data_IF_116965559370
#
_entry.id   IF_116965559370
#
_cell.length_a   1.000
_cell.length_b   1.000
_cell.length_c   1.000
_cell.angle_alpha   90.00
_cell.angle_beta   90.00
_cell.angle_gamma   90.00
#
_symmetry.space_group_name_H-M   'P 1'
#
loop_
_entity.id
_entity.type
_entity.pdbx_description
1 polymer ?
#
# COMPACT_ATOMS: atom_id res chain seq x y z
N UNK A 1 1.30 -26.19 3.19
CA UNK A 1 1.36 -24.70 2.88
C UNK A 1 2.54 -24.62 2.06
N UNK A 2 2.21 -24.43 0.74
CA UNK A 2 3.24 -24.87 -0.35
C UNK A 2 4.05 -23.17 -0.23
N UNK A 3 3.22 -22.60 0.00
CA UNK A 3 4.02 -20.97 -0.68
C UNK A 3 4.79 -20.49 0.75
N UNK A 4 4.77 -21.27 1.85
CA UNK A 4 5.40 -20.42 2.71
C UNK A 4 7.14 -20.49 2.37
N UNK A 5 7.47 -21.72 2.19
CA UNK A 5 9.13 -21.66 1.84
C UNK A 5 9.49 -20.42 0.92
N UNK A 6 8.67 -20.25 -0.42
CA UNK A 6 8.50 -19.24 -0.96
C UNK A 6 8.82 -17.56 -0.27
N UNK A 7 8.05 -17.46 0.02
CA UNK A 7 7.85 -16.28 0.92
C UNK A 7 8.96 -16.25 2.15
N UNK A 8 9.50 -17.51 3.03
CA UNK A 8 10.60 -17.17 3.57
C UNK A 8 11.80 -17.30 2.95
N UNK A 9 11.87 -17.73 1.86
CA UNK A 9 13.63 -17.33 0.60
C UNK A 9 13.77 -16.04 -0.06
N UNK A 10 12.08 -15.47 -0.16
CA UNK A 10 12.40 -14.23 -0.99
C UNK A 10 12.48 -13.06 0.18
N UNK A 11 11.68 -13.46 1.43
CA UNK A 11 11.30 -11.76 1.73
C UNK A 11 12.05 -12.18 3.15
N UNK A 12 12.04 -12.85 4.04
CA UNK A 12 12.71 -13.26 5.19
C UNK A 12 12.12 -13.11 6.21
N UNK A 13 10.66 -12.45 6.26
CA UNK A 13 10.08 -11.75 7.34
C UNK A 13 8.63 -11.35 6.26
N UNK A 14 7.48 -12.30 6.41
CA UNK A 14 6.12 -12.07 6.46
C UNK A 14 4.98 -12.70 7.65
N UNK A 15 3.80 -12.02 7.06
CA UNK A 15 2.48 -12.40 7.89
C UNK A 15 1.35 -12.78 7.78
N UNK A 16 0.89 -13.83 8.08
CA UNK A 16 -1.01 -13.09 7.34
C UNK A 16 -1.58 -12.23 7.45
N UNK A 17 -1.86 -11.52 6.53
CA UNK A 17 -2.95 -10.54 6.00
C UNK A 17 -3.43 -9.75 7.45
N UNK A 18 -4.47 -10.75 8.30
CA UNK A 18 -4.77 -10.29 9.16
C UNK A 18 -4.08 -9.66 10.49
N UNK A 19 -3.09 -10.69 10.62
CA UNK A 19 -2.34 -11.01 11.92
C UNK A 19 -0.97 -10.02 11.88
N UNK A 20 -1.15 -8.94 10.60
CA UNK A 20 -0.59 -8.31 10.50
C UNK A 20 -0.63 -6.55 10.75
N UNK A 21 -2.02 -6.18 10.38
CA UNK A 21 -3.19 -5.76 10.25
C UNK A 21 -3.51 -5.51 11.69
N UNK A 22 -3.49 -6.42 12.75
CA UNK A 22 -3.95 -6.71 14.34
C UNK A 22 -2.97 -6.35 14.80
N UNK A 23 -1.96 -7.05 14.69
CA UNK A 23 -0.74 -6.41 15.04
C UNK A 23 -0.13 -4.70 14.96
N UNK A 24 -0.17 -4.69 13.80
CA UNK A 24 -0.21 -2.83 14.05
C UNK A 24 -1.71 -2.42 14.84
N UNK A 25 -2.37 -2.23 14.93
CA UNK A 25 -3.08 -1.82 15.67
C UNK A 25 -2.65 -2.20 17.12
N UNK A 26 -2.73 -3.56 17.58
CA UNK A 26 -2.11 -3.50 19.07
C UNK A 26 -1.45 -3.02 19.44
N UNK A 27 0.10 -2.70 18.66
CA UNK A 27 1.59 -1.67 18.71
C UNK A 27 0.71 -0.20 18.28
N UNK A 28 -0.11 0.13 17.76
CA UNK A 28 -0.37 2.05 17.91
C UNK A 28 -0.94 1.93 19.00
N UNK A 29 -1.85 0.96 20.05
CA UNK A 29 -2.59 1.86 21.39
C UNK A 29 -1.47 1.79 22.41
N UNK A 30 0.00 0.82 22.34
CA UNK A 30 0.58 1.62 23.32
C UNK A 30 1.62 2.83 22.70
N UNK A 31 1.11 3.53 21.65
CA UNK A 31 1.02 4.82 21.29
C UNK A 31 0.12 6.04 21.65
N UNK A 32 -1.29 5.38 22.08
CA UNK A 32 -2.03 6.23 22.05
C UNK A 32 -3.39 6.41 21.44
N UNK A 33 -2.80 5.28 19.95
CA UNK A 33 -4.21 5.43 19.10
C UNK A 33 -5.30 4.29 19.34
N UNK A 34 -6.43 4.66 19.24
CA UNK A 34 -7.82 3.99 19.27
C UNK A 34 -8.54 4.03 18.59
N UNK A 35 -9.67 3.34 18.32
CA UNK A 35 -10.54 3.13 17.54
C UNK A 35 -11.41 4.48 17.45
N UNK A 36 -11.86 4.86 18.33
CA UNK A 36 -12.44 6.09 19.49
C UNK A 36 -11.75 7.27 19.01
N UNK A 37 -10.52 7.40 19.03
CA UNK A 37 -9.77 8.70 18.42
C UNK A 37 -8.81 8.87 17.36
N UNK A 38 -9.15 7.94 16.85
CA UNK A 38 -8.07 7.81 15.32
C UNK A 38 -9.06 7.45 14.04
N UNK A 39 -8.48 8.07 13.14
CA UNK A 39 -9.16 7.76 11.48
C UNK A 39 -7.73 7.29 11.33
N UNK A 40 -8.77 5.89 10.33
CA UNK A 40 -7.47 5.42 9.21
C UNK A 40 -8.05 5.22 7.51
N UNK A 41 -7.08 5.25 7.14
CA UNK A 41 -7.29 5.58 5.73
C UNK A 41 -6.75 4.31 5.14
N UNK A 42 -6.82 3.73 3.78
CA UNK A 42 -6.02 2.74 3.03
C UNK A 42 -5.81 3.31 1.65
N UNK A 43 -4.40 3.04 1.50
CA UNK A 43 -4.07 3.07 0.15
C UNK A 43 -3.35 2.02 -0.45
N UNK A 44 -4.60 1.59 -1.09
CA UNK A 44 -4.25 -0.14 -1.89
C UNK A 44 -4.89 0.17 -3.54
N UNK A 45 -4.39 -1.44 -3.84
CA UNK A 45 -4.92 -1.30 -5.34
C UNK A 45 -6.36 -1.50 -5.60
N UNK A 46 -6.31 -0.78 -6.60
CA UNK A 46 -8.59 -0.90 -6.63
C UNK A 46 -8.87 -2.38 -7.17
N UNK A 47 -7.62 -3.29 -7.91
CA UNK A 47 -8.04 -5.24 -7.43
C UNK A 47 -9.06 -5.83 -6.63
N UNK A 48 -10.09 -6.39 -6.44
CA UNK A 48 -10.76 -6.72 -5.90
C UNK A 48 -10.20 -7.72 -4.76
N UNK A 49 -9.17 -8.15 -4.88
CA UNK A 49 -8.32 -9.29 -4.24
C UNK A 49 -7.50 -8.60 -3.42
N UNK A 50 -6.92 -7.27 -3.53
CA UNK A 50 -6.79 -6.44 -2.53
C UNK A 50 -7.58 -5.42 -1.28
N UNK A 51 -8.73 -5.62 -1.86
CA UNK A 51 -9.91 -5.17 -1.17
C UNK A 51 -9.88 -5.62 0.44
N UNK A 52 -9.37 -7.02 0.79
CA UNK A 52 -9.37 -7.77 1.97
C UNK A 52 -8.68 -6.63 3.30
N UNK A 53 -7.69 -5.87 2.65
CA UNK A 53 -6.42 -5.21 3.43
C UNK A 53 -7.77 -4.16 4.32
N UNK A 54 -8.56 -3.65 3.49
CA UNK A 54 -9.35 -2.67 3.99
C UNK A 54 -10.59 -2.78 4.70
N UNK A 55 -10.93 -4.34 4.04
CA UNK A 55 -11.81 -4.74 5.20
C UNK A 55 -11.41 -4.92 6.50
N UNK A 56 -9.97 -5.93 6.45
CA UNK A 56 -9.85 -5.96 7.53
C UNK A 56 -9.11 -4.35 8.33
N UNK A 57 -8.65 -3.91 8.19
CA UNK A 57 -8.20 -2.45 8.90
C UNK A 57 -9.81 -1.32 8.98
N UNK A 58 -10.91 -2.05 8.64
CA UNK A 58 -12.24 -1.33 8.58
C UNK A 58 -12.78 -1.98 10.59
N UNK A 59 -12.18 -3.24 10.67
CA UNK A 59 -12.69 -3.74 11.78
C UNK A 59 -12.08 -3.65 12.89
N UNK A 60 -10.85 -3.10 12.92
CA UNK A 60 -9.97 -2.59 13.35
C UNK A 60 -10.11 -1.18 13.98
N UNK A 61 -10.22 -0.39 12.86
CA UNK A 61 -10.56 1.27 12.92
C UNK A 61 -12.13 2.08 12.67
N UNK A 62 -13.02 1.33 12.42
CA UNK A 62 -14.08 1.44 11.64
C UNK A 62 -14.08 2.26 9.76
N UNK A 63 -14.90 2.45 9.38
CA UNK A 63 -14.68 3.25 8.24
C UNK A 63 -13.30 3.44 7.61
N UNK A 64 -12.46 2.93 7.18
CA UNK A 64 -11.23 3.74 6.47
C UNK A 64 -11.60 4.38 5.50
N UNK A 65 -10.72 5.93 5.32
CA UNK A 65 -11.13 6.60 4.19
C UNK A 65 -10.29 6.08 2.65
N UNK A 66 -10.72 5.85 1.66
CA UNK A 66 -9.89 4.89 0.58
C UNK A 66 -9.45 6.25 0.13
N UNK A 67 -7.91 5.80 -0.43
CA UNK A 67 -7.04 6.51 -1.42
C UNK A 67 -6.90 5.94 -2.78
N UNK A 68 -7.15 4.10 -2.27
CA UNK A 68 -6.68 3.45 -3.29
C UNK A 68 -7.14 3.59 -4.96
N UNK A 69 -5.97 3.39 -5.41
CA UNK A 69 -6.13 3.95 -7.07
C UNK A 69 -5.16 2.76 -7.98
N UNK A 70 -5.27 2.58 -9.17
CA UNK A 70 -4.68 1.65 -10.07
C UNK A 70 -3.28 1.14 -9.14
N UNK A 71 -2.60 -0.20 -9.23
CA UNK A 71 -1.20 -0.41 -8.01
C UNK A 71 -1.32 0.52 -7.14
N UNK A 72 -2.36 1.31 -6.22
CA UNK A 72 -2.23 1.59 -5.22
C UNK A 72 -1.48 2.58 -4.91
N UNK A 73 -1.15 3.83 -6.19
CA UNK A 73 -0.80 4.71 -5.72
C UNK A 73 -1.28 5.89 -5.53
N UNK A 74 -0.84 6.84 -4.66
CA UNK A 74 -1.39 7.90 -4.07
C UNK A 74 -1.91 8.94 -4.89
N UNK A 75 -3.35 8.89 -5.74
CA UNK A 75 -3.62 10.14 -6.77
C UNK A 75 -4.06 10.81 -6.02
N UNK A 76 -5.15 10.73 -4.90
CA UNK A 76 -5.78 11.84 -4.31
C UNK A 76 -5.13 13.16 -3.89
N UNK A 77 -3.97 13.15 -3.96
CA UNK A 77 -3.11 14.54 -3.60
C UNK A 77 -3.15 15.47 -2.12
N UNK A 78 -3.02 16.98 -2.19
CA UNK A 78 -3.36 17.41 -0.91
C UNK A 78 -4.85 17.55 -1.05
N UNK A 79 -5.61 17.84 -1.78
CA UNK A 79 -7.25 17.78 -1.34
C UNK A 79 -7.60 16.66 -1.15
N UNK A 80 -7.52 15.74 -1.21
CA UNK A 80 -7.68 14.15 -0.83
C UNK A 80 -7.37 14.02 0.45
N UNK A 81 -6.02 14.36 0.94
CA UNK A 81 -5.47 14.39 2.48
C UNK A 81 -6.32 15.19 2.94
N UNK A 82 -6.57 16.27 2.60
CA UNK A 82 -7.01 17.47 3.50
C UNK A 82 -8.71 17.03 3.76
N UNK A 83 -9.62 16.37 2.95
CA UNK A 83 -10.95 16.14 3.53
C UNK A 83 -10.68 14.51 4.09
N UNK A 84 -9.40 13.97 4.09
CA UNK A 84 -9.58 12.94 5.58
C UNK A 84 -9.39 13.61 6.65
N UNK A 85 -8.15 14.42 6.68
CA UNK A 85 -7.95 14.97 8.34
C UNK A 85 -9.18 15.81 8.82
N UNK A 86 -9.80 16.49 7.76
CA UNK A 86 -11.00 17.08 8.32
C UNK A 86 -12.10 16.08 9.04
N UNK A 87 -12.04 15.03 8.41
CA UNK A 87 -12.89 14.04 9.33
C UNK A 87 -12.40 13.13 10.28
N UNK A 88 -11.12 13.46 10.84
CA UNK A 88 -10.42 13.32 12.33
C UNK A 88 -11.42 13.61 13.54
N UNK A 89 -11.37 12.44 14.48
CA UNK A 89 -11.90 12.67 15.60
C UNK A 89 -11.01 13.72 16.37
N UNK A 90 -11.69 14.39 17.47
CA UNK A 90 -10.30 15.66 17.92
C UNK A 90 -10.60 15.02 19.45
N UNK A 91 -10.08 13.74 20.45
CA UNK A 91 -9.71 14.10 21.50
C UNK A 91 -8.84 14.55 22.36
N UNK A 92 -8.64 15.13 23.39
CA UNK A 92 -8.18 15.58 24.33
C UNK A 92 -7.18 16.75 22.96
N UNK A 93 -8.01 17.49 22.58
CA UNK A 93 -7.37 18.70 21.92
C UNK A 93 -6.38 18.50 20.88
N UNK A 94 -6.17 16.75 19.95
CA UNK A 94 -5.30 16.40 19.76
C UNK A 94 -6.24 15.37 18.26
N UNK A 95 -5.45 15.86 16.96
CA UNK A 95 -5.99 14.55 16.27
C UNK A 95 -5.27 13.53 15.37
N UNK A 96 -5.61 11.95 15.66
CA UNK A 96 -5.23 11.10 15.25
C UNK A 96 -5.44 10.72 14.01
N UNK A 97 -4.36 10.37 13.35
CA UNK A 97 -4.28 9.29 11.81
C UNK A 97 -3.51 8.22 11.31
N UNK A 98 -4.06 6.65 10.98
CA UNK A 98 -3.17 6.02 10.56
C UNK A 98 -3.54 6.36 9.24
N UNK A 99 -2.37 5.80 8.45
CA UNK A 99 -2.17 6.16 7.00
C UNK A 99 -1.81 4.35 6.61
N UNK A 100 -2.21 3.52 5.92
CA UNK A 100 -1.85 2.35 5.65
C UNK A 100 -1.68 2.12 4.22
N UNK A 101 -0.69 1.47 3.78
CA UNK A 101 0.07 2.05 2.45
C UNK A 101 0.41 0.47 1.74
N UNK A 102 -0.14 -0.04 0.69
CA UNK A 102 0.07 -1.15 0.55
C UNK A 102 0.11 -1.29 -1.17
N UNK A 103 1.80 -1.87 -1.68
CA UNK A 103 1.67 -2.57 -2.95
C UNK A 103 0.96 -3.81 -3.00
N UNK A 104 0.88 -4.11 -4.42
CA UNK A 104 0.75 -5.82 -4.10
C UNK A 104 0.96 -6.99 -5.47
N UNK A 105 1.29 -7.89 -4.70
CA UNK A 105 1.49 -8.97 -6.06
C UNK A 105 1.25 -10.45 -5.65
N UNK A 106 0.55 -11.27 -6.90
CA UNK A 106 0.39 -12.72 -6.41
C UNK A 106 1.72 -13.13 -7.18
N UNK A 107 1.55 -14.62 -6.23
CA UNK A 107 2.43 -16.15 -6.20
C UNK A 107 1.41 -17.10 -6.11
N UNK A 108 1.09 -17.83 -7.39
CA UNK A 108 0.76 -19.69 -7.70
C UNK A 108 1.49 -20.31 -6.71
N UNK A 109 0.18 -21.77 -6.55
CA UNK A 109 1.15 -22.74 -6.56
C UNK A 109 2.36 -23.30 -7.15
N UNK A 110 2.76 -22.85 -8.02
CA UNK A 110 3.96 -23.25 -8.59
C UNK A 110 4.96 -22.22 -8.36
N UNK A 111 5.29 -21.10 -7.70
CA UNK A 111 6.02 -20.09 -7.65
C UNK A 111 5.91 -18.95 -9.12
N UNK A 112 4.96 -18.85 -9.47
CA UNK A 112 5.05 -18.03 -10.76
C UNK A 112 4.81 -16.52 -10.18
N UNK A 113 5.52 -15.52 -10.49
CA UNK A 113 5.15 -14.30 -9.80
C UNK A 113 4.27 -13.46 -11.12
N UNK A 114 3.24 -12.38 -10.39
CA UNK A 114 2.13 -12.09 -10.54
C UNK A 114 1.40 -12.79 -11.83
N UNK A 115 0.83 -14.48 -11.25
CA UNK A 115 -0.08 -14.92 -10.96
C UNK A 115 -1.28 -15.14 -10.16
N UNK A 116 -2.23 -15.36 -10.11
CA UNK A 116 -3.21 -15.88 -9.66
C UNK A 116 -4.67 -16.21 -10.34
N UNK A 117 -5.43 -16.73 -9.09
CA UNK A 117 -6.56 -17.77 -9.16
C UNK A 117 -7.84 -16.66 -9.34
N UNK A 118 -8.98 -16.70 -9.83
CA UNK A 118 -9.65 -15.87 -9.81
C UNK A 118 -11.38 -16.42 -10.23
N UNK A 119 -12.29 -16.74 -9.65
CA UNK A 119 -13.54 -17.41 -9.84
C UNK A 119 -14.03 -17.05 -11.04
N UNK A 120 -14.15 -18.25 -11.69
CA UNK A 120 -14.55 -18.71 -12.96
C UNK A 120 -13.31 -18.08 -14.14
N UNK A 121 -12.44 -17.91 -13.56
CA UNK A 121 -10.93 -18.02 -14.83
C UNK A 121 -9.99 -18.84 -14.33
N UNK A 122 -9.48 -19.18 -15.74
CA UNK A 122 -8.37 -20.55 -15.49
C UNK A 122 -6.60 -19.68 -14.98
N UNK A 123 -6.69 -18.75 -15.55
CA UNK A 123 -5.55 -18.32 -14.82
C UNK A 123 -5.77 -16.58 -15.08
N UNK A 124 -4.96 -15.88 -14.06
CA UNK A 124 -5.18 -14.32 -13.80
C UNK A 124 -3.80 -13.19 -13.15
N UNK A 125 -3.92 -12.60 -13.64
CA UNK A 125 -2.67 -11.24 -13.13
C UNK A 125 -3.03 -10.65 -12.07
N UNK A 126 -2.00 -10.67 -11.25
CA UNK A 126 -1.89 -9.46 -9.97
C UNK A 126 -0.49 -8.79 -9.53
N UNK A 127 -0.37 -7.79 -9.66
CA UNK A 127 -0.83 -6.61 -10.03
C UNK A 127 -1.33 -6.63 -11.94
N UNK A 128 -2.45 -6.58 -12.00
CA UNK A 128 -2.77 -5.97 -13.72
C UNK A 128 -1.95 -5.08 -13.87
N UNK A 129 -1.94 -3.81 -13.30
CA UNK A 129 -1.29 -2.87 -14.34
C UNK A 129 0.28 -2.70 -13.78
N UNK A 130 0.43 -3.37 -12.87
CA UNK A 130 2.18 -3.36 -13.21
C UNK A 130 2.88 -4.46 -14.28
N UNK A 131 1.70 -5.29 -14.44
CA UNK A 131 2.40 -6.41 -15.18
C UNK A 131 1.95 -5.73 -17.23
N UNK A 132 1.20 -4.49 -17.45
CA UNK A 132 0.90 -3.84 -18.13
C UNK A 132 2.45 -3.10 -18.49
N UNK A 133 2.33 -2.68 -17.58
CA UNK A 133 3.63 -1.23 -18.00
C UNK A 133 5.11 -1.99 -17.98
N UNK A 134 5.14 -3.61 -17.34
CA UNK A 134 6.13 -4.27 -17.55
C UNK A 134 6.38 -5.16 -19.08
N UNK A 135 5.51 -5.32 -19.44
CA UNK A 135 5.23 -5.53 -20.98
C UNK A 135 5.68 -4.64 -21.73
N UNK A 136 5.59 -3.20 -21.67
CA UNK A 136 5.86 -2.22 -22.53
C UNK A 136 6.93 -1.84 -21.91
N UNK A 137 7.86 -1.97 -21.17
CA UNK A 137 9.32 -1.31 -20.21
C UNK A 137 9.69 -2.85 -21.48
N UNK A 138 9.72 -4.07 -21.34
CA UNK A 138 10.00 -5.45 -22.12
C UNK A 138 9.88 -5.09 -23.91
N UNK A 139 9.08 -4.48 -24.16
CA UNK A 139 8.72 -4.31 -25.51
C UNK A 139 9.46 -3.11 -26.11
N UNK A 140 10.13 -2.38 -24.96
CA UNK A 140 10.76 -0.89 -25.73
C UNK A 140 10.04 0.03 -26.01
N UNK A 141 8.82 -0.16 -25.87
CA UNK A 141 7.47 0.61 -26.73
C UNK A 141 6.56 1.46 -25.20
N UNK A 142 7.42 2.49 -24.43
CA UNK A 142 6.44 3.09 -23.69
C UNK A 142 5.52 4.32 -23.65
N UNK A 143 4.42 4.37 -23.70
CA UNK A 143 3.61 5.50 -23.98
C UNK A 143 3.55 6.35 -22.46
N UNK A 144 3.91 7.77 -22.10
CA UNK A 144 4.44 8.57 -21.74
C UNK A 144 3.27 9.94 -21.57
N UNK A 145 2.21 9.61 -22.31
CA UNK A 145 1.30 10.74 -22.81
C UNK A 145 0.60 10.65 -21.52
N UNK A 146 -0.29 11.47 -21.06
CA UNK A 146 -1.30 11.86 -20.28
C UNK A 146 -2.98 11.18 -21.13
N UNK A 147 -3.08 10.56 -20.93
CA UNK A 147 -4.16 9.64 -21.54
C UNK A 147 -5.57 10.04 -20.36
N UNK A 148 -6.46 10.57 -21.00
CA UNK A 148 -7.66 11.69 -20.27
C UNK A 148 -8.87 9.86 -19.85
N UNK A 149 -8.42 9.10 -20.73
CA UNK A 149 -9.50 7.83 -20.41
C UNK A 149 -8.64 6.44 -19.91
N UNK A 150 -7.64 6.80 -19.63
CA UNK A 150 -6.47 5.68 -18.82
C UNK A 150 -5.49 6.89 -17.78
N UNK A 151 -6.39 7.89 -17.01
CA UNK A 151 -5.28 9.00 -16.38
C UNK A 151 -4.24 7.97 -14.98
N UNK A 152 -5.16 6.69 -14.55
CA UNK A 152 -4.50 6.09 -13.44
C UNK A 152 -2.84 5.40 -13.92
N UNK A 153 -3.26 4.89 -15.13
CA UNK A 153 -2.30 4.25 -15.28
C UNK A 153 -0.95 5.17 -16.22
N UNK A 154 -1.44 6.66 -16.92
CA UNK A 154 -0.55 7.67 -17.43
C UNK A 154 0.39 7.70 -16.29
N UNK A 155 -0.35 7.96 -15.27
CA UNK A 155 0.10 8.43 -14.06
C UNK A 155 1.37 7.42 -13.33
N UNK A 156 0.95 6.27 -13.28
CA UNK A 156 1.68 5.36 -12.85
C UNK A 156 3.25 5.13 -13.59
N UNK A 157 2.99 4.93 -15.24
CA UNK A 157 4.00 4.76 -16.37
C UNK A 157 4.63 5.79 -15.66
N UNK A 158 4.41 7.24 -16.06
CA UNK A 158 5.00 8.62 -15.77
C UNK A 158 6.09 8.43 -14.18
N UNK A 159 5.20 8.41 -13.30
CA UNK A 159 5.89 8.19 -11.83
C UNK A 159 6.70 7.27 -11.30
N UNK A 160 6.29 6.15 -11.78
CA UNK A 160 7.72 4.80 -11.47
C UNK A 160 8.83 5.02 -13.03
N UNK A 161 8.69 4.98 -13.72
CA UNK A 161 9.93 5.44 -15.00
C UNK A 161 10.34 6.61 -14.07
N UNK A 162 10.21 7.32 -13.36
CA UNK A 162 11.34 8.23 -12.79
C UNK A 162 12.32 7.53 -12.14
N UNK A 163 12.21 6.69 -11.41
CA UNK A 163 12.88 5.15 -10.38
C UNK A 163 13.46 4.57 -11.16
N UNK A 164 13.29 4.40 -12.34
CA UNK A 164 14.22 3.36 -13.07
C UNK A 164 15.46 3.93 -13.52
N UNK A 165 16.37 3.52 -14.10
CA UNK A 165 18.12 4.01 -14.66
C UNK A 165 17.20 3.85 -16.11
N UNK A 166 17.85 4.47 -16.80
CA UNK A 166 17.67 4.64 -18.09
C UNK A 166 18.16 3.17 -18.88
N UNK A 167 17.11 2.71 -19.90
CA UNK A 167 17.43 0.87 -20.58
C UNK A 167 17.17 -0.27 -19.26
N UNK A 168 16.74 0.26 -18.00
CA UNK A 168 16.22 -0.91 -16.75
C UNK A 168 15.02 -1.22 -16.99
N UNK A 169 14.90 -2.62 -16.99
CA UNK A 169 13.35 -3.36 -17.46
C UNK A 169 13.71 -4.37 -16.04
N UNK A 170 12.91 -4.18 -15.00
CA UNK A 170 13.77 -5.19 -14.03
C UNK A 170 11.93 -5.97 -14.02
N UNK A 171 12.05 -6.63 -13.19
CA UNK A 171 11.49 -7.91 -12.72
C UNK A 171 10.10 -7.40 -11.91
N UNK A 172 8.97 -8.23 -12.09
CA UNK A 172 7.64 -7.63 -11.37
C UNK A 172 7.85 -7.88 -9.97
N UNK A 173 8.41 -8.45 -9.36
CA UNK A 173 8.49 -8.03 -7.70
C UNK A 173 9.71 -6.99 -7.51
N UNK A 174 10.73 -6.83 -8.36
CA UNK A 174 11.66 -5.29 -7.81
C UNK A 174 10.45 -3.87 -8.61
N UNK A 175 9.87 -4.11 -9.78
CA UNK A 175 8.86 -3.18 -10.24
C UNK A 175 7.61 -3.23 -8.81
N UNK A 176 7.27 -3.95 -8.23
CA UNK A 176 6.11 -4.00 -7.23
C UNK A 176 6.74 -3.50 -5.79
N UNK A 177 8.34 -3.62 -5.57
CA UNK A 177 9.12 -3.01 -4.49
C UNK A 177 9.15 -1.60 -5.02
N UNK A 178 9.90 -0.89 -5.82
CA UNK A 178 9.82 -0.17 -6.54
C UNK A 178 7.92 1.32 -6.86
N UNK A 179 7.06 0.53 -6.60
CA UNK A 179 5.74 0.94 -6.57
C UNK A 179 5.53 1.06 -4.88
N UNK A 180 5.88 0.53 -4.07
CA UNK A 180 6.01 0.44 -2.65
C UNK A 180 5.84 1.83 -2.36
N UNK A 181 7.85 1.76 -2.83
CA UNK A 181 8.52 2.64 -2.38
C UNK A 181 7.83 4.49 -2.57
N UNK A 182 7.63 4.67 -4.20
CA UNK A 182 6.75 5.73 -4.62
C UNK A 182 5.52 5.76 -3.50
N UNK A 183 4.74 5.03 -3.51
CA UNK A 183 3.64 5.08 -2.76
C UNK A 183 3.93 5.98 -1.34
N UNK A 184 4.91 5.28 -0.58
CA UNK A 184 5.20 5.75 0.54
C UNK A 184 5.71 7.41 0.87
N UNK A 185 6.70 7.27 -0.57
CA UNK A 185 7.25 8.83 -0.68
C UNK A 185 6.37 9.53 -1.02
N UNK A 186 5.07 9.46 -2.29
CA UNK A 186 4.31 10.46 -2.69
C UNK A 186 3.00 10.78 -1.69
N UNK A 187 2.50 9.74 -0.49
CA UNK A 187 1.78 9.93 0.54
C UNK A 187 2.56 10.60 1.54
N UNK A 188 3.94 10.30 2.37
CA UNK A 188 4.74 11.01 2.81
C UNK A 188 5.23 12.74 2.35
N UNK A 189 5.46 13.24 1.50
CA UNK A 189 5.48 14.66 0.64
C UNK A 189 4.04 15.22 0.83
N UNK A 190 3.01 14.13 0.80
CA UNK A 190 2.18 15.16 1.38
C UNK A 190 1.40 15.34 2.57
N UNK A 191 1.61 14.65 3.28
CA UNK A 191 1.16 14.68 4.67
C UNK A 191 2.75 15.83 5.41
N UNK A 192 3.62 15.95 5.01
CA UNK A 192 4.55 17.13 5.33
C UNK A 192 3.88 18.23 5.44
N UNK A 193 3.31 18.10 3.99
CA UNK A 193 2.40 19.61 3.72
C UNK A 193 1.06 20.11 4.06
N UNK A 194 0.22 18.97 4.92
CA UNK A 194 -0.83 19.03 4.97
C UNK A 194 -1.05 19.09 6.90
N UNK A 195 -0.19 18.18 7.57
CA UNK A 195 -0.48 17.80 8.52
C UNK A 195 0.70 18.41 9.52
N UNK A 196 0.08 19.11 10.66
CA UNK A 196 0.57 19.89 11.51
C UNK A 196 1.44 19.03 13.23
N UNK A 197 2.69 18.52 12.63
CA UNK A 197 2.72 17.57 14.36
C UNK A 197 2.87 17.95 15.37
N UNK A 198 2.61 19.14 15.88
CA UNK A 198 2.37 19.86 16.91
C UNK A 198 0.82 19.20 17.43
N UNK A 199 -0.21 19.43 16.29
CA UNK A 199 -1.29 19.47 16.49
C UNK A 199 -2.21 17.61 16.36
N UNK A 200 -1.72 17.08 15.13
CA UNK A 200 -2.23 15.72 15.22
C UNK A 200 -0.91 14.80 15.50
N UNK A 201 -0.91 13.60 16.04
CA UNK A 201 -0.11 12.59 15.89
C UNK A 201 -0.32 11.79 14.62
N UNK A 202 0.10 10.90 13.95
CA UNK A 202 0.31 9.93 13.05
C UNK A 202 0.87 8.68 12.92
N UNK A 203 0.54 7.57 12.21
CA UNK A 203 1.44 6.53 12.21
C UNK A 203 1.24 5.89 10.13
N UNK A 204 2.42 5.39 9.71
CA UNK A 204 2.30 5.26 8.53
C UNK A 204 2.72 3.43 9.01
N UNK A 205 1.73 3.15 7.98
CA UNK A 205 1.86 1.43 8.18
C UNK A 205 1.71 0.89 6.88
N UNK A 206 3.10 -0.11 6.34
CA UNK A 206 3.19 0.25 4.84
C UNK A 206 4.12 -1.18 4.40
N UNK A 207 3.94 -1.86 3.68
CA UNK A 207 4.74 -3.07 2.90
C UNK A 207 3.83 -3.49 2.29
N UNK A 208 4.04 -4.60 1.13
CA UNK A 208 3.06 -5.82 -0.05
C UNK A 208 2.66 -6.70 0.45
N UNK A 209 1.21 -6.38 -0.25
CA UNK A 209 0.33 -7.46 0.13
C UNK A 209 0.77 -8.30 -1.15
N UNK A 210 0.83 -10.14 -0.43
CA UNK A 210 1.09 -10.95 -0.89
C UNK A 210 -0.33 -11.71 -1.15
N UNK A 211 -1.06 -12.11 -2.64
CA UNK A 211 -1.91 -12.85 -2.86
C UNK A 211 -1.73 -14.56 -3.04
N UNK A 212 -1.58 -15.21 -1.94
CA UNK A 212 -1.39 -16.71 -1.85
C UNK A 212 -2.57 -17.26 -2.43
N UNK A 213 -2.29 -18.56 -3.05
CA UNK A 213 -3.12 -19.67 -3.17
C UNK A 213 -4.23 -20.08 -2.95
N UNK A 214 -4.35 -19.88 -1.03
CA UNK A 214 -4.75 -20.14 0.00
C UNK A 214 -4.92 -19.02 0.69
N UNK A 215 -4.41 -18.23 0.75
CA UNK A 215 -4.52 -17.03 2.11
C UNK A 215 -3.40 -15.98 1.71
N UNK A 216 -3.77 -14.60 1.70
CA UNK A 216 -3.02 -13.46 1.36
C UNK A 216 -1.58 -13.32 3.02
N UNK A 217 -0.73 -12.55 2.90
CA UNK A 217 -0.22 -12.06 3.39
C UNK A 217 0.22 -10.41 3.27
N UNK A 218 1.30 -10.39 4.11
CA UNK A 218 1.85 -9.05 4.05
C UNK A 218 3.56 -9.22 4.43
N UNK A 219 4.18 -9.07 3.95
CA UNK A 219 5.55 -8.68 3.77
C UNK A 219 5.92 -7.07 4.46
N UNK A 220 5.99 -6.98 5.53
CA UNK A 220 6.12 -5.47 6.25
C UNK A 220 7.36 -4.68 5.42
N UNK A 221 7.15 -3.32 5.23
CA UNK A 221 8.22 -2.58 4.95
C UNK A 221 8.62 -1.55 6.06
N UNK A 222 8.77 -0.46 6.04
CA UNK A 222 9.30 0.88 7.10
C UNK A 222 8.08 1.18 7.47
N UNK A 223 7.65 0.63 8.40
CA UNK A 223 6.53 1.67 9.66
C UNK A 223 7.01 2.22 10.39
N UNK A 224 6.33 3.77 11.39
CA UNK A 224 6.57 4.66 12.04
C UNK A 224 5.36 5.24 12.79
N UNK A 225 5.77 6.01 13.69
CA UNK A 225 4.78 6.82 14.55
C UNK A 225 5.08 8.18 14.32
N UNK A 226 4.52 9.24 14.50
CA UNK A 226 4.54 10.54 14.81
C UNK A 226 4.10 10.91 15.50
N UNK A 227 4.37 11.47 17.20
CA UNK A 227 4.04 11.34 18.30
C UNK A 227 4.53 12.95 19.27
N UNK A 228 3.46 13.76 19.14
CA UNK A 228 4.31 15.03 19.56
C UNK A 228 5.60 15.97 19.08
N UNK A 229 5.12 14.86 17.48
CA UNK A 229 6.56 15.77 16.52
C UNK A 229 7.53 14.87 16.44
N UNK A 230 7.89 13.96 17.15
CA UNK A 230 8.87 12.85 17.08
C UNK A 230 8.15 11.83 16.77
N UNK A 231 9.42 11.20 15.21
CA UNK A 231 9.33 10.19 14.61
C UNK A 231 10.05 9.04 14.87
N UNK A 232 9.41 7.92 15.55
CA UNK A 232 9.61 6.37 15.76
C UNK A 232 9.47 5.85 14.63
N UNK A 233 10.22 4.33 14.59
CA UNK A 233 10.45 3.35 14.18
C UNK A 233 9.24 2.38 14.84
N UNK A 234 8.57 1.88 14.17
CA UNK A 234 7.33 0.96 14.58
C UNK A 234 8.32 -0.58 14.68
N UNK A 235 8.24 -1.32 15.57
CA UNK A 235 8.48 -2.96 15.13
C UNK A 235 7.18 -3.31 15.23
N UNK A 236 6.69 -3.92 14.05
CA UNK A 236 5.67 -4.82 13.76
C UNK A 236 6.13 -6.31 13.33
#
# INVERSE_FOLDING_TARGET
>A
MIIKPILDRIFGKFYKEYDFLKKSYDVLKGFGFTDDNAIASVCICRDEISQTVRSHVKRMWGEAFNFSSLAGLFTAGKTGLKAFISHAPKVDGKERYVFYAFSHIAIDENENMGVCKRKGLEKSHACGALCLFLNELSGGKINIRLDEEDIEESLLKRRILRELKYGEVPDLLTLTKITLKVIVEDLENIIEKVVEPKKADYAVISGIQIHGPEENYIVPDESYVVVDGEKKKLEI
#
